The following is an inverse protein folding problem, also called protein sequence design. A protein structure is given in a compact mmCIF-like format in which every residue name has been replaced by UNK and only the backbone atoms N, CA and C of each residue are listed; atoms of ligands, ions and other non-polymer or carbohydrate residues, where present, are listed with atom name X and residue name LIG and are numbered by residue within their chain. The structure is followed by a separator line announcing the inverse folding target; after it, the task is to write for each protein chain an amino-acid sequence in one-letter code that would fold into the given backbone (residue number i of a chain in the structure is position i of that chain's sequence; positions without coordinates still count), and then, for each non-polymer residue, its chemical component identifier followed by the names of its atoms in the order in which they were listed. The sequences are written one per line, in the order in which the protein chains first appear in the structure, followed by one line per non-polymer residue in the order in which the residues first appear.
data_IF_921238440268
#
_entry.id   IF_921238440268
#
_cell.length_a   1.000
_cell.length_b   1.000
_cell.length_c   1.000
_cell.angle_alpha   90.00
_cell.angle_beta   90.00
_cell.angle_gamma   90.00
#
_symmetry.space_group_name_H-M   'P 1'
#
loop_
_entity.id
_entity.type
_entity.pdbx_description
1 polymer ?
#
# COMPACT_ATOMS: atom_id res chain seq x y z
N UNK A 1 -10.72 0.99 3.92
CA UNK A 1 -9.52 1.20 3.67
C UNK A 1 -8.82 0.74 4.80
N UNK A 2 -9.07 1.21 6.39
CA UNK A 2 -8.54 1.32 7.13
C UNK A 2 -8.15 -0.41 7.87
N UNK A 3 -8.11 -1.13 6.98
CA UNK A 3 -7.58 -2.75 7.42
C UNK A 3 -6.31 -3.27 6.27
N UNK A 4 -5.61 -2.41 5.81
CA UNK A 4 -4.81 -2.48 5.21
C UNK A 4 -3.73 -2.98 6.20
N UNK A 5 -3.07 -4.49 6.36
CA UNK A 5 -2.01 -5.24 6.86
C UNK A 5 -2.46 -5.71 8.04
N UNK A 6 -2.35 -7.05 8.33
CA UNK A 6 -2.47 -8.20 9.25
C UNK A 6 -3.14 -9.44 8.75
N UNK A 7 -4.01 -9.87 9.04
CA UNK A 7 -4.54 -10.95 8.56
C UNK A 7 -4.84 -10.73 6.83
N UNK A 8 -4.86 -10.13 6.58
CA UNK A 8 -5.50 -9.63 5.26
C UNK A 8 -4.14 -9.13 4.48
N UNK A 9 -2.96 -9.13 4.99
CA UNK A 9 -1.88 -8.54 4.43
C UNK A 9 -1.76 -7.59 3.48
N UNK A 10 -1.12 -7.34 2.26
CA UNK A 10 -1.36 -6.50 1.26
C UNK A 10 -2.29 -7.55 0.84
N UNK A 11 -3.99 -6.90 0.49
CA UNK A 11 -5.26 -7.19 -0.24
C UNK A 11 -4.87 -7.76 -1.63
N UNK A 12 -3.37 -7.60 -2.24
CA UNK A 12 -3.52 -8.51 -3.50
C UNK A 12 -1.74 -8.29 -3.73
N UNK A 13 -1.27 -9.41 -4.12
CA UNK A 13 0.32 -9.45 -4.71
C UNK A 13 1.03 -10.20 -3.75
N UNK A 14 0.84 -10.53 -2.53
CA UNK A 14 1.35 -11.22 -1.43
C UNK A 14 2.94 -11.99 -1.96
N UNK A 15 2.68 -12.44 -2.86
CA UNK A 15 3.92 -13.65 -3.29
C UNK A 15 5.17 -12.53 -4.04
N UNK A 16 5.09 -11.76 -4.12
CA UNK A 16 5.68 -10.65 -5.02
C UNK A 16 6.18 -9.50 -3.73
N UNK A 17 5.69 -9.66 -2.49
CA UNK A 17 5.79 -8.52 -1.58
C UNK A 17 6.40 -9.40 -0.59
N UNK A 18 6.38 -10.74 -0.58
CA UNK A 18 7.22 -11.52 -0.03
C UNK A 18 8.82 -11.87 -0.47
N UNK A 19 8.62 -12.19 -1.95
CA UNK A 19 9.97 -12.11 -2.28
C UNK A 19 10.90 -10.76 -2.14
N UNK A 20 10.18 -9.50 -1.99
CA UNK A 20 10.88 -8.04 -1.81
C UNK A 20 11.46 -8.25 -0.24
N UNK A 21 10.33 -8.76 0.42
CA UNK A 21 11.11 -8.88 2.17
C UNK A 21 11.78 -10.00 2.76
N UNK A 22 11.77 -11.06 1.80
CA UNK A 22 13.41 -11.60 1.31
C UNK A 22 14.24 -10.92 1.25
N UNK A 23 14.53 -10.39 0.05
CA UNK A 23 15.45 -9.92 -0.96
C UNK A 23 15.95 -8.40 0.29
N UNK A 24 14.82 -7.71 0.66
CA UNK A 24 15.72 -7.15 1.91
C UNK A 24 16.20 -7.22 3.56
N UNK A 25 15.57 -8.74 3.43
CA UNK A 25 16.26 -9.76 4.59
C UNK A 25 17.48 -10.05 4.36
N UNK A 26 17.69 -10.37 2.99
CA UNK A 26 19.30 -10.93 3.01
C UNK A 26 20.11 -9.62 2.79
N UNK A 27 19.76 -8.27 2.93
CA UNK A 27 20.11 -7.35 3.10
C UNK A 27 20.40 -6.99 4.23
N UNK A 28 19.59 -7.59 5.26
CA UNK A 28 20.23 -7.20 6.71
C UNK A 28 19.01 -5.97 7.10
N UNK A 29 18.15 -5.71 6.46
CA UNK A 29 16.97 -4.61 6.50
C UNK A 29 16.23 -5.16 7.48
N UNK A 30 16.07 -4.68 8.76
CA UNK A 30 14.68 -5.04 9.68
C UNK A 30 13.72 -4.25 8.89
N UNK A 31 12.77 -5.02 8.47
CA UNK A 31 11.29 -4.48 8.07
C UNK A 31 10.51 -4.46 9.22
N UNK A 32 9.89 -3.43 9.28
CA UNK A 32 8.78 -3.51 10.52
C UNK A 32 7.98 -4.40 9.94
N UNK A 33 7.57 -5.51 11.13
CA UNK A 33 6.50 -6.06 10.74
C UNK A 33 5.38 -6.19 11.90
N UNK A 34 4.23 -6.15 11.02
CA UNK A 34 2.87 -6.11 11.89
C UNK A 34 2.16 -5.08 11.49
N UNK A 35 0.67 -4.50 12.07
CA UNK A 35 0.25 -3.43 11.91
C UNK A 35 -0.18 -3.28 13.53
N UNK A 36 -0.36 -1.88 14.05
CA UNK A 36 -1.06 -1.48 15.26
C UNK A 36 -2.49 -2.55 15.64
N UNK A 37 -2.57 -3.02 16.44
CA UNK A 37 -3.77 -3.45 17.01
C UNK A 37 -4.86 -2.35 17.36
N UNK A 38 -4.90 -1.64 16.12
CA UNK A 38 -6.21 -0.51 16.42
C UNK A 38 -6.89 -0.69 15.19
N UNK A 39 -8.37 -0.33 15.43
CA UNK A 39 -9.25 -0.34 14.31
C UNK A 39 -8.82 0.62 13.35
N UNK A 40 -8.20 2.25 13.90
CA UNK A 40 -7.81 3.17 12.96
C UNK A 40 -6.62 3.13 12.74
N UNK A 41 -6.41 3.50 11.69
CA UNK A 41 -4.35 3.98 11.46
C UNK A 41 -4.03 5.41 11.96
N UNK A 42 -3.25 5.70 12.83
CA UNK A 42 -2.59 7.23 12.64
C UNK A 42 -1.38 7.62 11.72
N UNK A 43 -1.06 8.79 11.18
CA UNK A 43 -0.18 9.77 11.22
C UNK A 43 1.13 9.22 11.93
N UNK A 44 2.01 8.42 11.20
CA UNK A 44 3.38 7.81 11.54
C UNK A 44 2.86 6.60 12.05
N UNK A 45 2.06 5.39 12.33
CA UNK A 45 2.01 3.79 12.02
C UNK A 45 2.81 3.44 10.94
N UNK A 46 3.32 2.32 11.86
CA UNK A 46 3.79 1.48 10.58
C UNK A 46 3.02 0.49 10.28
N UNK A 47 2.86 -0.14 9.05
CA UNK A 47 1.98 -0.61 8.35
C UNK A 47 2.50 -2.25 7.88
N UNK A 48 3.57 -3.11 8.01
CA UNK A 48 4.36 -3.74 7.98
C UNK A 48 5.88 -3.09 6.86
N UNK A 49 6.04 -2.99 6.04
CA UNK A 49 7.20 -2.06 5.46
C UNK A 49 6.74 -1.00 4.61
N UNK A 50 5.27 -0.13 5.61
CA UNK A 50 4.96 1.25 5.14
C UNK A 50 4.68 1.95 5.92
N UNK A 51 5.24 3.20 6.28
CA UNK A 51 4.95 4.58 6.86
C UNK A 51 3.66 5.29 6.94
N UNK A 52 2.80 5.16 7.71
CA UNK A 52 1.44 6.09 7.66
C UNK A 52 2.35 7.47 7.38
N UNK A 53 1.74 8.37 6.18
CA UNK A 53 2.18 9.69 6.36
C UNK A 53 0.79 10.66 6.44
N UNK A 54 -0.07 10.23 6.18
CA UNK A 54 -1.16 10.63 6.30
C UNK A 54 -2.96 10.04 6.62
N UNK A 55 -3.88 10.34 7.32
CA UNK A 55 -4.34 9.81 7.63
C UNK A 55 -5.61 11.14 7.67
N UNK A 56 -6.70 10.70 6.83
CA UNK A 56 -7.78 11.95 6.90
C UNK A 56 -8.86 10.46 6.86
N UNK A 57 -9.87 10.19 8.30
CA UNK A 57 -10.44 8.93 7.93
C UNK A 57 -11.62 9.52 6.78
N UNK A 58 -11.87 8.58 6.17
CA UNK A 58 -13.40 8.41 5.33
C UNK A 58 -12.95 9.50 4.10
N UNK A 59 -11.43 10.04 4.16
CA UNK A 59 -11.28 10.92 2.57
C UNK A 59 -9.62 10.16 1.90
N UNK A 60 -8.62 10.32 2.67
CA UNK A 60 -7.73 10.13 2.55
C UNK A 60 -6.58 9.47 3.10
N UNK A 61 -5.93 7.91 2.85
CA UNK A 61 -5.03 7.40 3.58
C UNK A 61 -3.76 7.43 2.73
N UNK A 62 -2.65 8.14 3.29
CA UNK A 62 -1.29 7.37 1.99
C UNK A 62 -0.10 7.40 3.11
N UNK A 63 0.64 6.17 2.08
CA UNK A 63 1.27 5.17 2.79
C UNK A 63 2.63 5.98 2.31
N UNK A 64 3.75 5.68 2.91
CA UNK A 64 5.37 6.23 2.54
C UNK A 64 5.80 4.91 2.40
N UNK A 65 6.65 3.99 1.38
CA UNK A 65 7.40 3.18 1.55
C UNK A 65 8.82 3.53 2.17
N UNK A 66 8.49 2.08 3.45
CA UNK A 66 9.88 1.93 3.76
C UNK A 66 11.04 1.10 3.83
N UNK A 67 10.36 0.39 2.79
CA UNK A 67 11.82 -0.43 1.85
C UNK A 67 12.92 0.37 1.57
N UNK A 68 14.40 -0.80 1.78
CA UNK A 68 15.27 0.07 1.19
C UNK A 68 15.16 -0.30 -0.28
N UNK A 69 15.18 0.75 -1.31
CA UNK A 69 14.49 0.50 -2.73
C UNK A 69 15.45 1.99 -2.70
N UNK A 70 16.29 1.71 -4.73
CA UNK A 70 16.66 2.69 -5.36
C UNK A 70 15.46 3.96 -5.66
N UNK A 71 15.21 4.21 -4.64
CA UNK A 71 14.20 5.69 -5.34
C UNK A 71 12.67 5.46 -3.77
N UNK A 72 12.01 6.33 -4.15
CA UNK A 72 10.99 6.52 -2.57
C UNK A 72 9.61 6.61 -3.12
N UNK A 73 8.92 5.58 -2.88
CA UNK A 73 7.69 5.09 -3.88
C UNK A 73 6.53 5.61 -2.12
N UNK A 74 5.54 6.01 -2.83
CA UNK A 74 4.31 6.52 -2.31
C UNK A 74 3.28 6.12 -2.78
N UNK A 75 2.26 5.34 -1.59
CA UNK A 75 1.02 5.19 -2.07
C UNK A 75 -0.35 6.12 -1.32
N UNK A 76 -0.80 6.41 -2.26
CA UNK A 76 -2.35 7.70 -2.00
C UNK A 76 -3.45 6.69 -2.03
N UNK A 77 -4.47 7.13 -1.06
CA UNK A 77 -5.77 6.17 -1.44
C UNK A 77 -6.34 7.85 -1.29
N UNK A 78 -7.80 7.68 -1.91
CA UNK A 78 -8.18 8.79 -1.92
C UNK A 78 -9.62 8.44 -1.87
N UNK A 79 -10.46 8.64 -1.11
CA UNK A 79 -11.89 8.41 -1.19
C UNK A 79 -13.00 9.82 -1.38
N UNK A 80 -13.87 9.71 -2.58
CA UNK A 80 -14.47 10.82 -3.00
C UNK A 80 -16.12 10.14 -3.16
N UNK A 81 -16.92 10.96 -1.67
CA UNK A 81 -18.14 10.67 -1.76
C UNK A 81 -19.46 11.37 -2.70
N UNK A 82 -20.30 10.93 -3.62
CA UNK A 82 -20.40 11.63 -4.46
C UNK A 82 -22.50 11.26 -3.73
N UNK A 83 -22.21 11.14 -2.85
CA UNK A 83 -24.10 10.76 -2.52
C UNK A 83 -24.68 9.27 -2.39
N UNK A 84 -24.84 9.03 -3.95
CA UNK A 84 -25.34 7.69 -4.12
C UNK A 84 -24.12 6.38 -4.32
N UNK A 85 -23.17 6.92 -4.73
CA UNK A 85 -21.91 6.23 -4.64
C UNK A 85 -20.36 6.98 -4.24
N UNK A 86 -19.80 6.29 -4.17
CA UNK A 86 -18.27 6.47 -3.85
C UNK A 86 -17.51 6.13 -4.38
N UNK A 87 -16.49 6.35 -4.91
CA UNK A 87 -15.12 6.54 -5.71
C UNK A 87 -13.81 6.67 -4.88
N UNK A 88 -13.06 5.67 -5.49
CA UNK A 88 -11.75 4.92 -4.48
C UNK A 88 -10.60 5.48 -5.95
N UNK A 89 -9.71 6.75 -5.45
CA UNK A 89 -8.75 6.32 -6.33
C UNK A 89 -7.51 5.97 -5.45
N UNK A 90 -6.85 4.90 -6.35
CA UNK A 90 -5.39 4.04 -6.06
C UNK A 90 -4.51 4.49 -6.81
N UNK A 91 -3.47 5.70 -6.17
CA UNK A 91 -2.23 6.21 -6.67
C UNK A 91 -0.76 5.91 -6.31
N UNK A 92 -0.11 4.91 -6.78
CA UNK A 92 1.50 4.92 -6.63
C UNK A 92 2.08 5.69 -7.17
N UNK A 93 3.10 6.98 -6.35
CA UNK A 93 4.08 7.49 -6.96
C UNK A 93 5.42 6.84 -6.53
N UNK A 94 6.51 6.95 -7.61
CA UNK A 94 7.87 6.22 -7.68
C UNK A 94 8.30 7.45 -7.78
N UNK A 95 9.48 7.53 -7.08
CA UNK A 95 10.66 8.64 -7.14
C UNK A 95 11.85 7.98 -7.17
N UNK A 96 12.35 7.84 -8.60
CA UNK A 96 14.04 6.96 -8.53
C UNK A 96 14.60 7.53 -8.45
N UNK A 97 15.91 6.87 -7.91
CA UNK A 97 16.96 7.34 -7.29
C UNK A 97 18.08 7.01 -8.47
N UNK A 98 18.72 7.56 -9.45
CA UNK A 98 19.50 7.37 -10.66
C UNK A 98 18.85 5.96 -11.62
N UNK A 99 19.75 5.62 -12.25
CA UNK A 99 19.41 4.03 -13.47
C UNK A 99 18.76 3.12 -13.06
N UNK A 100 19.43 2.82 -11.45
CA UNK A 100 18.98 1.46 -10.86
C UNK A 100 17.28 1.61 -10.81
N UNK A 101 17.35 2.89 -9.93
CA UNK A 101 15.84 3.58 -9.92
C UNK A 101 14.67 3.01 -10.87
N UNK A 102 15.12 3.46 -11.89
CA UNK A 102 13.90 3.81 -13.21
C UNK A 102 14.37 2.40 -13.64
N UNK A 103 14.99 1.21 -13.77
CA UNK A 103 15.28 0.26 -14.00
C UNK A 103 13.82 -1.04 -13.26
N UNK A 104 14.12 -0.81 -12.09
CA UNK A 104 13.63 -1.44 -10.88
C UNK A 104 11.76 -0.77 -11.22
N UNK A 105 11.62 0.35 -11.47
CA UNK A 105 10.52 0.55 -11.79
C UNK A 105 9.40 0.11 -13.13
N UNK A 106 10.66 0.59 -14.04
CA UNK A 106 9.89 -0.28 -15.86
C UNK A 106 9.61 -1.59 -15.21
N UNK A 107 10.48 -2.54 -14.73
CA UNK A 107 10.16 -3.98 -14.41
C UNK A 107 9.23 -4.36 -13.55
N UNK A 108 8.57 -3.57 -12.50
CA UNK A 108 7.67 -3.63 -11.58
C UNK A 108 6.33 -2.95 -12.30
N UNK A 109 6.42 -1.98 -13.52
CA UNK A 109 5.03 -1.69 -13.52
C UNK A 109 3.90 -2.67 -13.96
N UNK A 110 4.13 -3.88 -14.78
CA UNK A 110 2.95 -4.99 -14.66
C UNK A 110 2.65 -5.16 -13.68
N UNK A 111 3.53 -5.73 -12.96
CA UNK A 111 2.90 -6.38 -11.56
C UNK A 111 2.22 -4.84 -10.32
N UNK A 112 2.51 -4.10 -10.63
CA UNK A 112 2.10 -2.31 -10.08
C UNK A 112 0.27 -2.74 -10.85
N UNK A 113 0.51 -3.08 -11.92
CA UNK A 113 -0.97 -2.25 -12.54
C UNK A 113 -1.99 -3.95 -12.07
N UNK A 114 -1.06 -4.73 -12.18
CA UNK A 114 -2.17 -6.29 -11.30
C UNK A 114 -2.59 -5.85 -10.15
N UNK A 115 -1.47 -5.88 -9.04
CA UNK A 115 -1.49 -5.38 -7.60
C UNK A 115 -3.16 -4.52 -7.41
N UNK A 116 -2.59 -3.14 -8.07
CA UNK A 116 -3.88 -1.79 -8.20
C UNK A 116 -5.13 -1.99 -8.38
N UNK A 117 -5.19 -3.10 -9.21
CA UNK A 117 -6.45 -3.72 -10.11
C UNK A 117 -7.28 -4.43 -8.80
N UNK A 118 -6.36 -5.67 -8.63
CA UNK A 118 -6.55 -6.25 -7.20
C UNK A 118 -7.53 -5.82 -6.19
N UNK A 119 -6.31 -4.74 -5.93
CA UNK A 119 -6.48 -3.82 -4.62
C UNK A 119 -7.96 -3.60 -4.29
N UNK A 120 -8.17 -2.41 -5.71
CA UNK A 120 -9.56 -1.72 -5.86
C UNK A 120 -11.10 -2.43 -6.19
N UNK A 121 -10.61 -3.71 -6.80
CA UNK A 121 -11.77 -4.24 -6.76
C UNK A 121 -12.16 -5.66 -5.32
N UNK A 122 -10.87 -5.72 -4.25
CA UNK A 122 -11.22 -6.28 -2.75
C UNK A 122 -11.39 -5.43 -2.05
N UNK A 123 -11.06 -4.01 -2.40
CA UNK A 123 -11.95 -3.04 -1.52
C UNK A 123 -13.50 -2.52 -1.77
N UNK A 124 -13.89 -2.57 -2.97
CA UNK A 124 -15.00 -2.53 -3.85
C UNK A 124 -16.00 -3.42 -2.76
N UNK A 125 -15.56 -4.55 -2.96
CA UNK A 125 -16.31 -6.04 -2.13
C UNK A 125 -16.44 -6.09 -0.66
N UNK A 126 -15.08 -5.84 -0.24
CA UNK A 126 -15.55 -5.46 1.39
C UNK A 126 -16.31 -4.45 1.75
N UNK A 127 -16.61 -3.02 0.96
CA UNK A 127 -17.27 -2.26 1.59
C UNK A 127 -19.00 -2.32 0.68
N UNK A 128 -19.40 -2.99 -0.08
CA UNK A 128 -20.30 -3.86 -0.30
C UNK A 128 -20.61 -5.33 0.47
N UNK A 129 -19.81 -5.56 1.03
CA UNK A 129 -20.10 -7.11 2.57
C UNK A 129 -20.42 -6.19 4.03
N UNK A 130 -20.32 -4.49 4.04
CA UNK A 130 -20.03 -4.25 5.29
C UNK A 130 -21.35 -3.30 5.56
N UNK A 131 -22.03 -3.56 4.26
CA UNK A 131 -23.64 -2.78 4.08
C UNK A 131 -24.71 -3.34 4.45
N UNK A 132 -24.21 -4.76 4.40
CA UNK A 132 -25.34 -5.83 5.27
C UNK A 132 -25.40 -5.55 6.75
#
# INVERSE_FOLDING_TARGET
MNQIGGKERYFFGNILWQTRALMDRAIGHKLAKGRPEREYLQTGDAVDSWKVIVVEPEKQLTLLFGMKAPGLGRLCFSLEDKGDYRTIDVRAFWHPHGMPGLFYWLLMIPAHLFIFRGMAKQIARLAEQSTD
#
